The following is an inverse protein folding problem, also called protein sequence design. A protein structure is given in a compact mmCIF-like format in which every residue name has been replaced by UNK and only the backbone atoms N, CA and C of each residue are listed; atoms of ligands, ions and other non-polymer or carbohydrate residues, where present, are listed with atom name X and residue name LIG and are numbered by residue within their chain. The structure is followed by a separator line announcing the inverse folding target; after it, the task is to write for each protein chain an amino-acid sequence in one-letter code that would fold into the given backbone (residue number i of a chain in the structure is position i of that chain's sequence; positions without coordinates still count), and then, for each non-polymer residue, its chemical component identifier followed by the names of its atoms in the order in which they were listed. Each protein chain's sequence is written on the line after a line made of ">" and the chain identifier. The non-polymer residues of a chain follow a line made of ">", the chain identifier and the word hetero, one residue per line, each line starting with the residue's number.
data_IF_571656997984
#
_entry.id   IF_571656997984
#
_cell.length_a   1.000
_cell.length_b   1.000
_cell.length_c   1.000
_cell.angle_alpha   90.00
_cell.angle_beta   90.00
_cell.angle_gamma   90.00
#
_symmetry.space_group_name_H-M   'P 1'
#
loop_
_entity.id
_entity.type
_entity.pdbx_description
1 polymer ?
#
# COMPACT_ATOMS: atom_id res chain seq x y z
N UNK A 1 6.80 -8.90 11.23
CA UNK A 1 6.54 -10.37 9.97
C UNK A 1 5.17 -9.98 10.30
N UNK A 2 4.41 -9.99 8.65
CA UNK A 2 3.33 -9.71 8.34
C UNK A 2 3.08 -10.62 7.51
N UNK A 3 1.96 -11.54 7.11
CA UNK A 3 1.36 -12.32 5.92
C UNK A 3 0.27 -12.73 5.85
N UNK A 4 -0.32 -12.95 4.67
CA UNK A 4 -1.44 -13.34 4.53
C UNK A 4 -1.56 -14.97 4.52
N UNK A 5 -3.29 -14.98 5.69
CA UNK A 5 -3.65 -16.92 5.95
C UNK A 5 -5.23 -16.78 4.94
N UNK A 6 -4.98 -17.76 4.57
CA UNK A 6 -6.19 -18.23 3.92
C UNK A 6 -7.21 -18.81 5.40
N UNK A 7 -7.98 -18.20 5.65
CA UNK A 7 -9.17 -18.37 6.70
C UNK A 7 -10.36 -19.72 6.05
N UNK A 8 -10.62 -19.56 5.02
CA UNK A 8 -11.62 -20.20 4.51
C UNK A 8 -11.20 -19.90 3.07
N UNK A 9 -11.79 -20.67 2.18
CA UNK A 9 -11.93 -20.08 0.87
C UNK A 9 -12.43 -18.43 0.71
N UNK A 10 -11.16 -18.46 -0.50
CA UNK A 10 -11.68 -17.10 -0.70
C UNK A 10 -11.31 -16.03 0.30
N UNK A 11 -11.36 -16.59 1.40
CA UNK A 11 -11.18 -15.66 2.95
C UNK A 11 -9.96 -15.51 2.96
N UNK A 12 -9.65 -14.22 3.38
CA UNK A 12 -8.06 -14.12 3.79
C UNK A 12 -8.07 -12.91 4.95
N UNK A 13 -7.01 -13.30 5.34
CA UNK A 13 -6.73 -12.14 7.00
C UNK A 13 -5.02 -11.79 6.67
N UNK A 14 -4.99 -10.49 6.65
CA UNK A 14 -3.59 -9.88 6.61
C UNK A 14 -3.25 -9.94 8.40
N UNK A 15 -2.50 -10.74 8.69
CA UNK A 15 -1.70 -11.12 10.24
C UNK A 15 -0.62 -10.45 10.35
N UNK A 16 -0.06 -10.27 11.43
CA UNK A 16 1.19 -9.69 11.84
C UNK A 16 1.83 -10.16 13.50
N UNK A 17 3.15 -10.39 13.62
CA UNK A 17 3.49 -10.77 14.79
C UNK A 17 4.51 -9.50 15.17
N UNK A 18 5.02 -9.46 15.87
CA UNK A 18 6.34 -8.31 16.51
C UNK A 18 7.29 -9.19 17.09
N UNK A 19 8.93 -9.06 16.58
CA UNK A 19 9.71 -9.81 17.28
C UNK A 19 10.35 -8.96 19.01
N UNK A 20 9.88 -9.42 20.44
CA UNK A 20 10.06 -8.03 21.47
C UNK A 20 11.19 -9.40 22.59
N UNK A 21 11.93 -9.19 22.77
CA UNK A 21 12.76 -9.49 23.23
C UNK A 21 13.54 -11.06 22.92
N UNK A 22 13.25 -11.12 22.16
CA UNK A 22 13.93 -12.50 21.02
C UNK A 22 12.70 -13.56 20.96
N UNK A 23 11.49 -13.40 21.55
CA UNK A 23 10.41 -13.52 21.09
C UNK A 23 9.57 -13.14 20.76
N UNK A 24 8.21 -14.01 19.52
CA UNK A 24 7.35 -13.56 18.99
C UNK A 24 6.17 -13.08 19.70
N UNK A 25 5.43 -12.33 19.88
CA UNK A 25 4.03 -11.78 20.35
C UNK A 25 3.36 -12.67 19.37
N UNK A 26 1.83 -13.02 20.52
CA UNK A 26 0.75 -13.64 19.91
C UNK A 26 0.53 -12.81 18.51
N UNK A 27 0.18 -13.24 17.44
CA UNK A 27 -0.04 -12.38 16.02
C UNK A 27 -1.44 -12.06 16.31
N UNK A 28 -1.12 -10.58 15.21
CA UNK A 28 -2.39 -9.63 15.60
C UNK A 28 -3.23 -9.60 13.96
N UNK A 29 -4.46 -9.14 13.68
CA UNK A 29 -5.11 -9.61 13.13
C UNK A 29 -5.42 -7.39 12.54
N UNK A 30 -4.62 -7.51 11.15
CA UNK A 30 -4.98 -6.19 10.58
C UNK A 30 -6.34 -6.04 9.74
N UNK A 31 -6.48 -6.65 9.04
CA UNK A 31 -7.94 -7.23 7.72
C UNK A 31 -8.29 -8.45 7.49
N UNK A 32 -9.52 -8.75 7.54
CA UNK A 32 -10.01 -9.56 6.29
C UNK A 32 -10.88 -9.60 5.63
N UNK A 33 -11.13 -10.05 4.60
CA UNK A 33 -12.19 -10.67 3.58
C UNK A 33 -11.72 -11.29 2.57
N UNK A 34 -13.08 -11.47 1.77
CA UNK A 34 -12.89 -11.98 0.40
C UNK A 34 -12.43 -11.40 -0.78
N UNK A 35 -11.98 -9.83 -0.56
CA UNK A 35 -11.84 -8.87 -1.67
C UNK A 35 -10.13 -8.91 -1.60
N UNK A 36 -9.62 -9.58 -0.96
CA UNK A 36 -8.00 -9.38 -1.22
C UNK A 36 -7.53 -9.25 -2.21
N UNK A 37 -6.75 -8.78 -3.01
CA UNK A 37 -5.90 -9.12 -4.28
C UNK A 37 -4.98 -9.77 -3.83
N UNK A 38 -4.82 -11.46 -3.78
CA UNK A 38 -3.68 -12.04 -3.46
C UNK A 38 -2.63 -12.51 -5.26
N UNK A 39 -1.03 -12.35 -4.77
CA UNK A 39 -0.20 -12.66 -6.07
C UNK A 39 0.61 -12.77 -5.70
N UNK A 40 1.64 -13.11 -6.63
CA UNK A 40 3.03 -13.87 -6.05
C UNK A 40 3.90 -12.58 -6.34
N UNK A 41 3.37 -11.26 -6.44
CA UNK A 41 4.47 -10.14 -6.85
C UNK A 41 4.38 -9.17 -5.79
N UNK A 42 3.52 -8.98 -5.35
CA UNK A 42 2.89 -7.72 -4.34
C UNK A 42 2.70 -7.96 -2.98
N UNK A 43 3.29 -7.93 -2.32
CA UNK A 43 3.05 -8.23 -0.62
C UNK A 43 2.53 -6.99 0.10
N UNK A 44 1.45 -7.49 1.62
CA UNK A 44 0.83 -6.57 2.11
C UNK A 44 2.57 -6.77 3.45
N UNK A 45 2.56 -5.34 3.79
CA UNK A 45 3.36 -5.19 4.89
C UNK A 45 2.52 -4.76 5.86
N UNK A 46 3.32 -4.46 7.45
CA UNK A 46 3.10 -3.85 8.66
C UNK A 46 4.53 -3.38 9.11
N UNK A 47 4.61 -2.21 9.25
CA UNK A 47 5.56 -1.68 10.13
C UNK A 47 5.28 -0.38 11.18
N UNK A 48 6.53 -0.78 11.68
CA UNK A 48 6.81 0.57 12.89
C UNK A 48 6.87 1.95 11.94
N UNK A 49 6.35 2.49 12.62
CA UNK A 49 6.35 4.32 12.45
C UNK A 49 6.20 4.88 13.47
N UNK A 50 5.89 6.60 13.68
CA UNK A 50 6.58 7.16 14.29
C UNK A 50 5.17 7.58 15.57
N UNK A 51 5.80 7.42 17.03
CA UNK A 51 5.45 7.54 18.02
C UNK A 51 4.60 6.22 18.44
N UNK A 52 5.39 5.34 17.73
CA UNK A 52 4.50 3.59 18.51
C UNK A 52 3.74 3.36 17.25
N UNK A 53 3.56 4.37 16.77
CA UNK A 53 2.44 3.64 15.64
C UNK A 53 2.79 2.16 14.87
N UNK A 54 1.87 1.65 14.69
CA UNK A 54 1.79 0.51 13.17
C UNK A 54 0.93 0.66 11.89
N UNK A 55 1.85 1.19 10.58
CA UNK A 55 1.79 0.98 9.42
C UNK A 55 1.16 -0.61 9.16
N UNK A 56 0.31 -0.56 8.33
CA UNK A 56 -0.13 -1.74 7.23
C UNK A 56 -0.37 -1.18 6.10
N UNK A 57 -0.32 -1.99 4.61
CA UNK A 57 -0.91 -2.05 3.78
C UNK A 57 -1.09 -3.32 2.99
N UNK A 58 -2.36 -3.26 2.29
CA UNK A 58 -2.65 -4.30 1.50
C UNK A 58 -3.62 -4.26 0.17
N UNK A 59 -3.55 -4.92 -0.53
CA UNK A 59 -4.12 -4.82 -2.01
C UNK A 59 -5.34 -5.10 -1.65
N UNK A 60 -6.19 -4.73 -2.18
CA UNK A 60 -7.63 -5.00 -2.23
C UNK A 60 -8.38 -5.05 -4.05
N UNK A 61 -9.02 -5.72 -4.42
CA UNK A 61 -9.78 -6.16 -5.96
C UNK A 61 -10.67 -5.10 -5.84
N UNK A 62 -10.71 -4.51 -6.95
CA UNK A 62 -12.00 -3.27 -7.33
C UNK A 62 -12.82 -4.53 -8.24
N UNK A 63 -14.34 -4.06 -8.67
CA UNK A 63 -15.57 -4.19 -8.85
C UNK A 63 -15.44 -5.03 -10.55
N UNK A 64 -14.21 -4.19 -11.49
CA UNK A 64 -14.30 -5.03 -12.36
C UNK A 64 -12.85 -6.04 -12.74
N UNK A 65 -12.35 -6.57 -11.73
CA UNK A 65 -11.24 -7.87 -11.62
C UNK A 65 -9.89 -7.68 -12.47
N UNK A 66 -9.95 -8.40 -12.38
CA UNK A 66 -8.23 -8.86 -13.86
C UNK A 66 -7.45 -7.60 -12.96
N UNK A 67 -7.15 -6.65 -13.43
CA UNK A 67 -5.83 -5.89 -12.90
C UNK A 67 -6.56 -4.36 -12.29
N UNK A 68 -8.13 -4.49 -12.20
CA UNK A 68 -8.59 -3.59 -10.97
C UNK A 68 -8.22 -3.87 -9.73
N UNK A 69 -7.70 -3.53 -8.94
CA UNK A 69 -6.82 -3.54 -7.77
C UNK A 69 -6.12 -2.32 -6.84
N UNK A 70 -6.74 -2.06 -5.76
CA UNK A 70 -5.91 -0.79 -5.21
C UNK A 70 -5.04 -1.14 -3.86
N UNK A 71 -4.23 -0.46 -3.59
CA UNK A 71 -3.79 -0.12 -2.22
C UNK A 71 -4.42 0.02 -1.05
N UNK A 72 -4.79 -0.54 -0.30
CA UNK A 72 -5.45 0.38 1.29
C UNK A 72 -4.59 0.02 2.32
N UNK A 73 -4.76 1.11 3.01
CA UNK A 73 -3.70 1.79 4.53
C UNK A 73 -4.62 1.68 5.46
N UNK A 74 -3.83 1.44 6.88
CA UNK A 74 -4.45 1.46 7.53
C UNK A 74 -2.82 1.63 8.97
N UNK A 75 -3.72 2.37 10.08
CA UNK A 75 -2.80 3.17 11.22
C UNK A 75 -3.63 2.09 12.47
N UNK A 76 -2.48 1.84 13.01
CA UNK A 76 -3.00 1.58 14.56
C UNK A 76 -2.32 2.11 15.90
N UNK A 77 -2.36 2.84 16.39
CA UNK A 77 -1.88 3.60 17.82
C UNK A 77 -1.47 3.06 18.85
N UNK A 78 -2.00 1.34 19.16
CA UNK A 78 -2.11 0.67 20.45
C UNK A 78 -1.84 -0.49 20.25
N UNK A 79 -0.38 -0.77 19.51
CA UNK A 79 0.36 -1.59 18.76
C UNK A 79 -0.06 -2.71 18.49
N UNK A 80 -1.14 -2.61 16.68
CA UNK A 80 -2.01 -3.25 16.34
C UNK A 80 -3.16 -4.09 17.28
N UNK A 81 -3.45 -3.65 18.02
CA UNK A 81 -5.28 -4.42 18.85
C UNK A 81 -6.07 -3.51 17.73
N UNK A 82 -6.16 -2.43 17.56
CA UNK A 82 -7.42 -1.82 16.58
C UNK A 82 -6.29 -1.56 15.74
N UNK A 83 -7.74 -1.60 14.89
CA UNK A 83 -6.98 -0.76 12.78
C UNK A 83 -7.81 0.71 13.38
N UNK A 84 -6.99 1.22 12.13
CA UNK A 84 -7.94 2.57 11.83
C UNK A 84 -9.21 1.73 10.54
N UNK A 85 -10.19 2.70 10.20
CA UNK A 85 -10.56 2.72 8.53
C UNK A 85 -9.69 2.83 7.34
N UNK A 86 -9.74 1.60 6.34
CA UNK A 86 -8.91 1.92 5.74
C UNK A 86 -9.21 2.76 4.43
N UNK A 87 -7.81 3.24 3.95
CA UNK A 87 -7.91 4.36 3.26
C UNK A 87 -7.18 3.88 2.10
N UNK A 88 -7.44 4.51 0.50
CA UNK A 88 -6.53 4.39 -0.23
C UNK A 88 -5.69 5.58 -0.88
N UNK A 89 -4.04 5.60 -1.05
CA UNK A 89 -3.99 6.37 -1.39
C UNK A 89 -3.53 7.23 -2.60
N UNK A 90 -4.24 6.30 -3.55
CA UNK A 90 -4.66 6.92 -5.04
C UNK A 90 -6.15 7.34 -5.10
N UNK A 91 -6.26 8.36 -6.08
CA UNK A 91 -7.63 9.32 -6.46
C UNK A 91 -8.16 9.31 -7.35
N UNK A 92 -7.86 8.72 -8.71
CA UNK A 92 -8.05 8.89 -9.78
C UNK A 92 -9.38 8.09 -9.99
N UNK A 93 -9.82 7.09 -9.31
CA UNK A 93 -10.28 6.01 -9.01
C UNK A 93 -10.59 5.24 -10.64
N UNK A 94 -9.57 4.68 -11.32
CA UNK A 94 -9.82 3.68 -12.39
C UNK A 94 -9.74 2.74 -12.29
N UNK A 95 -10.05 1.80 -12.87
CA UNK A 95 -10.13 0.60 -12.33
C UNK A 95 -8.86 -0.22 -13.22
N UNK A 96 -8.22 0.29 -12.66
CA UNK A 96 -6.45 -0.06 -12.94
C UNK A 96 -5.38 -0.58 -11.99
N UNK A 97 -4.18 -1.15 -12.13
CA UNK A 97 -3.32 -1.90 -11.34
C UNK A 97 -2.96 -0.23 -10.22
N UNK A 98 -3.35 -0.72 -8.90
CA UNK A 98 -1.90 0.05 -8.07
C UNK A 98 -1.51 -0.71 -7.05
N UNK A 99 -0.93 -1.07 -7.16
CA UNK A 99 0.59 -1.66 -6.24
C UNK A 99 2.07 -1.37 -6.15
N UNK A 100 2.35 -2.41 -5.93
CA UNK A 100 4.34 -2.28 -5.39
C UNK A 100 4.05 -1.45 -4.70
N UNK A 101 3.53 -1.78 -3.70
CA UNK A 101 3.76 -0.42 -2.30
C UNK A 101 5.11 -0.43 -1.88
N UNK A 102 5.86 0.41 -1.81
CA UNK A 102 7.26 0.66 0.03
C UNK A 102 6.15 1.86 1.04
N UNK A 103 6.34 1.38 1.49
CA UNK A 103 6.21 2.40 2.77
C UNK A 103 7.43 3.04 3.65
N UNK A 104 7.57 3.90 4.25
CA UNK A 104 8.98 4.21 5.22
C UNK A 104 8.29 5.68 5.96
N UNK A 105 8.87 5.37 7.02
CA UNK A 105 9.01 6.36 7.94
C UNK A 105 8.83 8.03 7.03
N UNK A 106 8.51 8.98 7.20
CA UNK A 106 8.91 10.57 6.77
C UNK A 106 8.27 11.66 7.78
N UNK A 107 9.24 12.11 8.24
CA UNK A 107 8.91 13.04 9.19
C UNK A 107 7.66 12.71 10.29
N UNK A 108 6.77 12.66 11.30
CA UNK A 108 5.70 12.83 12.06
C UNK A 108 5.09 11.85 11.89
N UNK A 109 4.84 10.75 10.01
CA UNK A 109 4.06 9.96 10.12
C UNK A 109 4.94 9.11 8.94
N UNK A 110 4.17 8.30 7.77
CA UNK A 110 4.76 7.64 6.79
C UNK A 110 4.68 8.39 5.33
N UNK A 111 5.53 7.90 4.72
CA UNK A 111 5.79 7.99 3.45
C UNK A 111 4.84 6.79 2.42
N UNK A 112 4.03 6.95 1.47
CA UNK A 112 3.80 5.49 0.68
C UNK A 112 3.83 6.04 -0.41
N UNK A 113 4.98 4.92 -1.40
CA UNK A 113 5.18 4.61 -2.74
C UNK A 113 4.42 3.66 -3.49
N UNK A 114 4.07 4.18 -4.88
CA UNK A 114 3.13 3.12 -5.26
C UNK A 114 3.83 3.29 -7.16
N UNK A 115 3.09 1.69 -7.92
CA UNK A 115 3.14 1.72 -8.93
C UNK A 115 1.67 2.19 -9.50
N UNK A 116 1.10 2.60 -10.18
CA UNK A 116 0.47 3.48 -10.73
C UNK A 116 -0.28 3.37 -12.07
N UNK A 117 -1.32 2.37 -12.62
CA UNK A 117 -1.45 1.58 -14.01
C UNK A 117 -2.64 3.07 -14.14
N UNK A 118 -3.23 4.01 -13.92
CA UNK A 118 -3.76 4.65 -13.98
C UNK A 118 -4.06 5.15 -15.86
N UNK A 119 -2.51 5.58 -16.31
CA UNK A 119 -2.75 5.59 -17.71
C UNK A 119 -2.62 4.35 -19.03
N UNK A 120 -3.12 3.21 -18.42
CA UNK A 120 -3.73 2.38 -19.13
C UNK A 120 -5.05 2.06 -19.29
N UNK A 121 -5.85 3.15 -18.86
CA UNK A 121 -7.04 3.75 -19.66
C UNK A 121 -6.78 4.83 -19.97
N UNK A 122 -7.52 5.03 -21.58
CA UNK A 122 -8.18 6.31 -21.95
C UNK A 122 -8.75 7.55 -20.77
N UNK A 123 -8.75 8.60 -20.73
CA UNK A 123 -8.86 10.05 -20.45
C UNK A 123 -9.99 10.34 -21.52
N UNK A 124 -9.67 9.76 -22.79
CA UNK A 124 -10.73 10.57 -23.89
C UNK A 124 -11.12 8.97 -24.47
N UNK A 125 -12.87 9.21 -24.78
CA UNK A 125 -13.27 7.90 -25.72
C UNK A 125 -12.77 8.51 -27.17
N UNK A 126 -12.25 7.04 -27.88
CA UNK A 126 -11.38 6.87 -29.19
C UNK A 126 -10.21 7.17 -29.48
N UNK A 127 -9.26 7.89 -27.87
CA UNK A 127 -8.09 7.91 -27.69
C UNK A 127 -7.68 6.92 -27.40
N UNK A 128 -6.08 6.08 -28.25
CA UNK A 128 -5.32 5.18 -27.52
C UNK A 128 -4.84 5.42 -26.10
N UNK A 129 -4.63 4.61 -24.99
CA UNK A 129 -4.53 4.81 -23.50
C UNK A 129 -2.79 5.03 -23.78
N UNK A 130 -1.67 5.63 -23.11
CA UNK A 130 -0.48 5.29 -23.15
C UNK A 130 0.01 4.36 -22.93
N UNK A 131 -0.25 3.72 -21.55
CA UNK A 131 0.13 2.07 -21.35
C UNK A 131 1.27 2.18 -20.90
N UNK A 132 1.46 3.39 -19.51
CA UNK A 132 2.63 3.71 -19.12
C UNK A 132 2.14 3.79 -18.10
N UNK A 133 3.11 2.56 -16.91
CA UNK A 133 3.57 2.96 -15.61
C UNK A 133 3.85 3.91 -14.63
N UNK A 134 3.50 4.64 -13.66
CA UNK A 134 3.85 5.82 -12.97
C UNK A 134 3.93 5.60 -11.82
N UNK A 135 5.12 5.93 -11.16
CA UNK A 135 5.38 6.29 -9.68
C UNK A 135 5.05 7.49 -8.70
N UNK A 136 4.59 7.24 -8.04
CA UNK A 136 3.50 8.30 -7.23
C UNK A 136 3.52 8.14 -5.71
N UNK A 137 3.47 9.68 -5.05
CA UNK A 137 3.67 9.45 -4.12
C UNK A 137 3.01 10.36 -2.49
N UNK A 138 2.32 9.76 -1.34
CA UNK A 138 1.36 10.21 -0.47
C UNK A 138 1.98 10.27 0.99
N UNK A 139 1.97 11.35 1.29
CA UNK A 139 2.21 11.36 2.99
C UNK A 139 0.94 11.64 4.14
N UNK A 140 1.18 11.14 5.30
CA UNK A 140 0.54 10.92 5.77
C UNK A 140 1.04 11.11 7.50
N UNK A 141 0.44 11.82 8.48
CA UNK A 141 0.99 12.09 9.61
C UNK A 141 0.02 11.32 10.38
N UNK A 142 1.14 10.52 11.47
CA UNK A 142 0.01 10.46 12.62
C UNK A 142 -1.26 10.87 12.89
N UNK A 143 -2.25 9.91 13.23
CA UNK A 143 -3.85 10.23 13.26
C UNK A 143 -4.23 11.50 12.29
N UNK A 144 -3.53 11.86 11.30
CA UNK A 144 -3.59 13.24 10.32
C UNK A 144 -4.47 12.78 9.12
N UNK A 145 -4.56 13.72 8.52
CA UNK A 145 -5.66 13.32 6.77
C UNK A 145 -3.91 12.62 6.12
N UNK A 146 -4.60 12.36 5.11
CA UNK A 146 -3.65 12.28 3.94
C UNK A 146 -3.42 13.67 3.08
N UNK A 147 -1.99 13.56 2.87
CA UNK A 147 -1.61 14.63 2.30
C UNK A 147 -1.99 14.74 0.46
N UNK A 148 -1.33 15.62 -0.41
CA UNK A 148 -1.59 15.57 -1.55
C UNK A 148 -0.93 14.08 -2.09
N UNK A 149 -1.59 13.85 -3.24
CA UNK A 149 -0.85 12.84 -4.20
C UNK A 149 0.12 13.47 -4.92
N UNK A 150 1.62 13.27 -5.16
CA UNK A 150 2.44 13.79 -6.15
C UNK A 150 3.06 12.35 -6.95
N UNK A 151 3.30 12.79 -8.11
CA UNK A 151 4.04 12.14 -9.26
C UNK A 151 5.37 12.21 -9.06
N UNK A 152 5.91 11.20 -8.61
CA UNK A 152 7.74 11.06 -8.56
C UNK A 152 8.30 10.65 -9.85
N UNK A 153 7.73 9.49 -11.00
CA UNK A 153 8.33 9.46 -12.15
C UNK A 153 7.15 8.82 -13.20
N UNK A 154 7.19 9.90 -14.03
CA UNK A 154 5.86 9.40 -15.04
C UNK A 154 6.24 7.91 -15.89
N UNK A 155 6.82 7.20 -15.90
CA UNK A 155 7.37 6.26 -17.03
C UNK A 155 8.45 5.11 -15.92
N UNK A 156 8.00 4.27 -15.59
CA UNK A 156 8.79 3.01 -14.77
C UNK A 156 8.30 1.86 -15.82
N UNK A 157 8.92 0.65 -14.85
CA UNK A 157 8.82 -0.84 -15.04
C UNK A 157 7.56 -0.68 -14.65
N UNK A 158 6.61 -2.07 -15.06
CA UNK A 158 5.42 -2.20 -14.80
C UNK A 158 5.76 -3.28 -13.79
N UNK A 159 6.36 -3.97 -13.09
CA UNK A 159 6.80 -4.99 -12.17
C UNK A 159 7.78 -5.04 -11.71
N UNK A 160 8.51 -3.98 -11.21
CA UNK A 160 9.35 -4.06 -10.78
C UNK A 160 9.51 -3.49 -8.89
N UNK A 161 9.47 -4.24 -8.00
CA UNK A 161 9.27 -3.76 -6.47
C UNK A 161 10.10 -2.74 -6.45
N UNK A 162 9.49 -1.88 -5.65
CA UNK A 162 10.07 -0.74 -5.41
C UNK A 162 10.29 -0.93 -3.94
N UNK A 163 11.65 0.05 -3.84
CA UNK A 163 12.42 -0.04 -2.50
C UNK A 163 12.02 1.61 -2.58
N UNK A 164 12.13 2.06 -1.28
CA UNK A 164 12.44 3.78 -0.63
C UNK A 164 13.05 4.03 0.37
N UNK A 165 13.75 5.51 0.13
CA UNK A 165 14.64 5.73 2.10
C UNK A 165 14.45 6.80 1.87
N UNK A 166 14.47 7.44 3.07
CA UNK A 166 14.07 9.12 3.49
C UNK A 166 15.74 9.59 3.23
N UNK A 167 16.23 10.66 2.43
CA UNK A 167 17.36 11.42 2.09
C UNK A 167 17.05 12.91 3.20
N UNK A 168 18.21 13.25 3.31
CA UNK A 168 18.00 15.03 3.88
C UNK A 168 17.52 15.80 2.63
N UNK A 169 17.47 15.34 1.00
CA UNK A 169 16.54 15.89 0.41
C UNK A 169 15.53 15.68 0.27
N UNK A 170 14.34 14.70 0.88
CA UNK A 170 13.17 13.69 0.61
C UNK A 170 13.52 12.69 0.51
N UNK A 171 12.73 12.02 0.01
CA UNK A 171 12.26 10.91 -0.14
C UNK A 171 12.64 9.94 -1.79
N UNK A 172 13.73 9.29 -1.61
CA UNK A 172 13.76 8.94 -3.19
C UNK A 172 13.48 7.20 -3.30
N UNK A 173 13.24 7.15 -4.25
CA UNK A 173 12.59 5.35 -4.68
C UNK A 173 13.50 4.90 -5.69
N UNK A 174 13.70 3.72 -5.57
CA UNK A 174 14.85 2.37 -6.51
C UNK A 174 13.34 1.67 -7.31
N UNK A 175 13.88 0.93 -7.91
CA UNK A 175 13.00 -0.20 -8.59
C UNK A 175 13.99 -1.07 -8.74
#
# INVERSE_FOLDING_TARGET
>A
MSWLEEVAPTMYELRFSMLQDGEWNKPGVVAAGDDFFVNWADFPSVLPGPQGSLWAHWLQRGSEGGYDYGVRVAESGDGGKTWSEPWTPHEDGTPTEHGFVSMMESGSGIGIVWLDGRNFVSETDGEPAPREMTLRFREIQVGGKPGPETLIDARVCDCCQTDAVVTPSGPCGCL
#
